data_IF_275196393313
#
_entry.id   IF_275196393313
#
_cell.length_a   1.000
_cell.length_b   1.000
_cell.length_c   1.000
_cell.angle_alpha   90.00
_cell.angle_beta   90.00
_cell.angle_gamma   90.00
#
_symmetry.space_group_name_H-M   'P 1'
#
loop_
_entity.id
_entity.type
_entity.pdbx_description
1 polymer ?
#
# COMPACT_ATOMS: atom_id res chain seq x y z
N UNK A 1 12.52 -15.41 -7.69
CA UNK A 1 11.60 -16.37 -8.70
C UNK A 1 11.41 -15.63 -9.91
N UNK A 2 11.78 -15.93 -11.31
CA UNK A 2 12.16 -15.52 -12.58
C UNK A 2 10.66 -15.83 -13.07
N UNK A 3 10.20 -15.00 -14.22
CA UNK A 3 9.16 -15.49 -15.03
C UNK A 3 8.96 -16.75 -15.25
N UNK A 4 10.02 -17.66 -16.10
CA UNK A 4 10.16 -19.26 -15.96
C UNK A 4 9.31 -19.85 -14.81
N UNK A 5 9.99 -19.57 -14.09
CA UNK A 5 9.52 -20.18 -12.90
C UNK A 5 8.01 -19.97 -12.33
N UNK A 6 7.70 -18.86 -12.16
CA UNK A 6 6.19 -18.60 -12.21
C UNK A 6 4.90 -19.32 -12.99
N UNK A 7 5.49 -19.38 -14.42
CA UNK A 7 5.00 -19.33 -15.09
C UNK A 7 5.04 -21.50 -14.89
N UNK A 8 6.49 -21.94 -15.19
CA UNK A 8 6.15 -23.43 -15.27
C UNK A 8 6.03 -24.53 -13.49
N UNK A 9 5.83 -22.85 -12.44
CA UNK A 9 5.20 -23.79 -11.60
C UNK A 9 3.79 -23.98 -11.55
N UNK A 10 3.16 -22.80 -12.34
CA UNK A 10 1.38 -23.17 -12.58
C UNK A 10 1.53 -23.92 -13.44
N UNK A 11 1.89 -24.57 -14.48
CA UNK A 11 1.66 -25.75 -15.34
C UNK A 11 1.76 -26.99 -14.87
N UNK A 12 2.61 -26.92 -14.30
CA UNK A 12 2.89 -28.24 -13.53
C UNK A 12 2.07 -28.51 -12.17
N UNK A 13 1.80 -27.04 -11.58
CA UNK A 13 0.95 -27.46 -10.74
C UNK A 13 -0.64 -28.41 -11.12
N UNK A 14 -1.34 -27.14 -12.33
CA UNK A 14 -1.99 -27.76 -13.41
C UNK A 14 -1.96 -29.28 -13.93
N UNK A 15 -0.75 -29.22 -14.51
CA UNK A 15 -0.61 -31.07 -15.00
C UNK A 15 -1.09 -32.34 -13.64
N UNK A 16 -0.17 -32.12 -12.40
CA UNK A 16 -0.58 -32.34 -11.43
C UNK A 16 -1.75 -32.94 -11.25
N UNK A 17 -2.20 -31.81 -11.23
CA UNK A 17 -3.61 -31.44 -10.76
C UNK A 17 -5.18 -32.17 -11.89
N UNK A 18 -4.62 -32.18 -13.27
CA UNK A 18 -5.40 -32.64 -13.96
C UNK A 18 -5.08 -34.47 -14.04
N UNK A 19 -3.39 -34.60 -13.61
CA UNK A 19 -3.09 -36.09 -13.41
C UNK A 19 -4.10 -36.57 -12.12
N UNK A 20 -4.19 -36.35 -11.19
CA UNK A 20 -5.24 -36.38 -10.00
C UNK A 20 -6.26 -36.85 -9.85
N UNK A 21 -7.30 -35.95 -11.12
CA UNK A 21 -8.31 -35.49 -10.83
C UNK A 21 -8.68 -36.99 -12.07
N UNK A 22 -7.84 -37.24 -12.90
CA UNK A 22 -7.56 -38.77 -13.72
C UNK A 22 -7.90 -39.82 -12.93
N UNK A 23 -7.62 -40.02 -11.97
CA UNK A 23 -7.10 -40.96 -10.92
C UNK A 23 -8.10 -40.77 -10.57
N UNK A 24 -9.14 -39.85 -9.85
CA UNK A 24 -10.04 -39.71 -8.89
C UNK A 24 -11.36 -40.56 -10.14
N UNK A 25 -11.36 -39.99 -10.91
CA UNK A 25 -12.30 -40.66 -11.87
C UNK A 25 -12.12 -41.73 -12.43
N UNK A 26 -11.29 -42.24 -12.20
CA UNK A 26 -10.96 -44.17 -12.79
C UNK A 26 -11.73 -44.94 -11.75
N UNK A 27 -12.00 -44.48 -9.92
CA UNK A 27 -12.94 -44.93 -9.33
C UNK A 27 -13.95 -44.72 -8.89
N UNK A 28 -14.71 -43.53 -8.73
CA UNK A 28 -15.30 -42.67 -8.48
C UNK A 28 -15.38 -41.50 -7.26
N UNK A 29 -15.25 -40.31 -7.49
CA UNK A 29 -14.99 -39.47 -6.18
C UNK A 29 -15.75 -39.74 -5.24
N UNK A 30 -17.28 -39.85 -5.79
CA UNK A 30 -18.65 -40.11 -4.50
C UNK A 30 -18.06 -41.49 -3.85
N UNK A 31 -17.72 -42.84 -4.44
CA UNK A 31 -17.32 -43.87 -4.08
C UNK A 31 -16.05 -43.48 -3.11
N UNK A 32 -15.31 -42.96 -3.55
CA UNK A 32 -14.19 -42.56 -2.64
C UNK A 32 -14.45 -41.73 -1.17
N UNK A 33 -15.39 -40.64 -1.47
CA UNK A 33 -15.93 -40.23 -0.42
C UNK A 33 -16.37 -40.97 0.54
N UNK A 34 -16.86 -41.64 0.20
CA UNK A 34 -18.04 -42.63 0.81
C UNK A 34 -17.44 -43.73 1.47
N UNK A 35 -16.08 -43.89 0.93
CA UNK A 35 -15.46 -44.46 1.21
C UNK A 35 -14.36 -44.32 2.75
N UNK A 36 -14.13 -43.42 2.27
CA UNK A 36 -13.19 -42.70 3.47
C UNK A 36 -13.90 -41.81 4.93
N UNK A 37 -15.71 -41.96 4.37
CA UNK A 37 -16.29 -41.48 5.47
C UNK A 37 -16.42 -42.89 6.71
N UNK A 38 -16.80 -43.96 5.66
CA UNK A 38 -16.69 -45.40 6.49
C UNK A 38 -15.79 -45.86 6.91
N UNK A 39 -14.56 -45.82 6.38
CA UNK A 39 -13.21 -45.68 7.37
C UNK A 39 -13.56 -45.06 8.27
N UNK A 40 -13.46 -44.06 8.56
CA UNK A 40 -13.60 -42.65 9.76
C UNK A 40 -14.26 -43.06 10.92
N UNK A 41 -16.13 -43.39 10.56
CA UNK A 41 -16.57 -43.78 10.90
C UNK A 41 -16.74 -45.42 12.04
N UNK A 42 -16.15 -46.21 11.05
CA UNK A 42 -15.26 -47.21 11.88
C UNK A 42 -14.30 -46.87 12.68
N UNK A 43 -13.43 -46.33 12.58
CA UNK A 43 -12.33 -45.96 13.69
C UNK A 43 -12.58 -45.61 14.63
N UNK A 44 -13.63 -44.71 14.37
CA UNK A 44 -14.72 -44.15 15.79
C UNK A 44 -15.33 -45.15 16.51
N UNK A 45 -16.10 -45.98 16.12
CA UNK A 45 -16.76 -47.37 16.84
C UNK A 45 -15.67 -47.67 17.56
N UNK A 46 -14.49 -48.21 16.60
CA UNK A 46 -13.59 -48.85 17.17
C UNK A 46 -13.09 -48.34 18.75
N UNK A 47 -12.65 -46.91 18.49
CA UNK A 47 -12.02 -46.01 19.52
C UNK A 47 -12.86 -46.12 20.78
N UNK A 48 -14.04 -45.81 20.76
CA UNK A 48 -15.48 -45.19 21.65
C UNK A 48 -15.50 -46.72 22.27
N UNK A 49 -15.06 -48.13 21.81
CA UNK A 49 -15.18 -49.33 22.77
C UNK A 49 -14.08 -50.39 22.81
N UNK A 50 -12.82 -50.43 22.20
CA UNK A 50 -11.79 -50.57 22.42
C UNK A 50 -11.45 -51.01 23.86
N UNK A 51 -11.74 -49.77 25.06
CA UNK A 51 -11.30 -50.15 26.11
C UNK A 51 -12.68 -50.57 26.92
N UNK A 52 -14.14 -50.70 26.91
CA UNK A 52 -15.55 -51.25 27.42
C UNK A 52 -15.75 -52.73 26.44
N UNK A 53 -15.09 -53.13 25.02
CA UNK A 53 -15.85 -53.98 24.70
C UNK A 53 -15.04 -55.68 25.06
N UNK A 54 -13.49 -55.38 25.57
CA UNK A 54 -12.45 -56.28 25.57
C UNK A 54 -12.06 -56.84 27.09
N UNK A 55 -11.49 -57.86 26.95
CA UNK A 55 -11.50 -58.37 27.91
C UNK A 55 -12.62 -59.01 28.96
N UNK A 56 -12.59 -59.02 30.48
CA UNK A 56 -13.65 -59.16 31.25
C UNK A 56 -14.86 -57.52 31.44
N UNK A 57 -14.47 -57.02 30.49
CA UNK A 57 -15.46 -55.56 30.30
C UNK A 57 -17.04 -55.95 30.39
N UNK A 58 -17.26 -54.97 30.34
CA UNK A 58 -19.04 -54.59 30.19
C UNK A 58 -20.03 -55.04 29.15
N UNK A 59 -20.23 -56.52 29.21
CA UNK A 59 -20.97 -56.91 28.54
C UNK A 59 -22.44 -56.30 27.43
N UNK A 60 -22.85 -55.52 28.28
CA UNK A 60 -23.54 -54.41 27.48
C UNK A 60 -23.46 -54.00 26.59
N UNK A 61 -21.89 -53.20 26.82
CA UNK A 61 -21.34 -52.35 26.08
C UNK A 61 -20.54 -53.61 24.51
N UNK A 62 -20.24 -54.21 25.06
CA UNK A 62 -19.91 -55.65 24.05
C UNK A 62 -20.87 -55.62 22.93
N UNK A 63 -22.20 -55.89 23.72
CA UNK A 63 -23.15 -56.20 22.31
C UNK A 63 -23.75 -55.22 21.95
N UNK A 64 -24.05 -54.02 22.32
CA UNK A 64 -23.81 -52.73 21.99
C UNK A 64 -23.03 -52.40 20.45
N UNK A 65 -21.95 -52.73 20.94
CA UNK A 65 -20.21 -52.91 20.05
C UNK A 65 -21.04 -53.90 18.70
N UNK A 66 -21.04 -54.77 18.80
CA UNK A 66 -21.70 -55.81 18.08
C UNK A 66 -22.75 -55.26 17.14
N UNK A 67 -23.54 -54.96 18.25
CA UNK A 67 -25.48 -54.40 17.07
C UNK A 67 -24.96 -53.27 16.03
N UNK A 68 -24.00 -52.37 16.65
CA UNK A 68 -23.83 -51.24 15.96
C UNK A 68 -22.76 -51.20 14.91
N UNK A 69 -21.71 -52.31 14.94
CA UNK A 69 -21.21 -52.69 13.89
C UNK A 69 -21.86 -53.39 12.82
N UNK A 70 -22.93 -54.25 13.14
CA UNK A 70 -23.49 -54.94 12.19
C UNK A 70 -24.83 -54.06 11.52
N UNK A 71 -25.00 -53.23 12.12
CA UNK A 71 -26.17 -52.12 11.89
C UNK A 71 -25.21 -51.07 10.83
N UNK A 72 -23.38 -50.67 10.92
CA UNK A 72 -22.99 -50.03 10.17
C UNK A 72 -22.38 -51.20 8.76
N UNK A 73 -22.05 -52.16 9.12
CA UNK A 73 -22.34 -52.55 7.51
C UNK A 73 -23.03 -53.15 6.79
N UNK A 74 -24.20 -53.07 7.49
CA UNK A 74 -25.45 -53.37 6.28
C UNK A 74 -25.82 -52.09 5.36
N UNK A 75 -25.39 -51.29 6.43
CA UNK A 75 -26.20 -49.30 5.56
C UNK A 75 -25.10 -49.04 4.81
N UNK A 76 -24.08 -49.88 4.51
CA UNK A 76 -23.17 -49.75 3.24
C UNK A 76 -23.57 -49.63 1.95
N UNK A 77 -22.93 -49.02 1.50
CA UNK A 77 -23.60 -48.96 -0.20
C UNK A 77 -23.10 -50.45 -0.85
N UNK A 78 -23.60 -51.04 -1.85
CA UNK A 78 -23.43 -52.44 -2.08
C UNK A 78 -22.34 -52.02 -3.62
N UNK A 79 -22.08 -50.70 -3.88
CA UNK A 79 -21.08 -49.85 -4.74
C UNK A 79 -19.63 -49.61 -3.71
N UNK A 80 -20.11 -49.89 -2.96
CA UNK A 80 -18.85 -49.00 -2.06
C UNK A 80 -17.13 -50.04 -2.52
N UNK A 81 -16.55 -49.34 -3.10
CA UNK A 81 -14.98 -50.02 -3.03
C UNK A 81 -14.85 -50.33 -1.66
N UNK A 82 -14.18 -51.55 -1.72
CA UNK A 82 -13.73 -52.34 -0.22
C UNK A 82 -14.67 -53.01 0.76
N UNK A 83 -15.89 -52.87 0.51
CA UNK A 83 -16.85 -53.00 1.04
C UNK A 83 -16.56 -54.56 1.64
N UNK A 84 -16.26 -55.44 0.71
CA UNK A 84 -16.04 -56.74 0.97
C UNK A 84 -15.25 -56.64 2.55
N UNK A 85 -13.87 -55.86 2.45
CA UNK A 85 -13.10 -55.58 3.85
C UNK A 85 -14.12 -55.04 4.88
N UNK A 86 -14.97 -54.52 5.08
CA UNK A 86 -15.92 -53.92 6.19
C UNK A 86 -16.73 -54.72 6.71
N UNK A 87 -17.24 -56.30 5.54
CA UNK A 87 -17.63 -57.05 6.04
C UNK A 87 -16.96 -58.17 6.59
N UNK A 88 -15.59 -58.45 6.55
CA UNK A 88 -14.89 -59.32 6.55
C UNK A 88 -14.24 -58.55 8.33
N UNK A 89 -14.44 -57.07 8.31
CA UNK A 89 -14.35 -56.82 10.00
C UNK A 89 -15.43 -56.91 10.48
N UNK A 90 -16.56 -56.99 10.59
CA UNK A 90 -17.96 -57.12 11.24
C UNK A 90 -17.82 -58.97 11.36
N UNK A 91 -17.82 -59.71 10.53
CA UNK A 91 -17.83 -61.12 11.13
C UNK A 91 -16.19 -61.69 11.77
N UNK A 92 -15.19 -61.02 11.56
CA UNK A 92 -14.35 -60.98 12.49
C UNK A 92 -14.72 -60.50 14.05
N UNK A 93 -15.20 -59.78 14.19
CA UNK A 93 -15.54 -59.03 15.16
C UNK A 93 -17.02 -59.54 16.03
N UNK A 94 -17.38 -60.22 14.98
CA UNK A 94 -18.33 -61.34 15.79
C UNK A 94 -18.00 -62.47 16.93
N UNK A 95 -16.69 -62.59 17.11
CA UNK A 95 -16.64 -63.63 18.35
C UNK A 95 -17.18 -63.30 19.60
N UNK A 96 -17.31 -64.33 20.25
CA UNK A 96 -17.29 -64.41 21.49
C UNK A 96 -17.16 -64.06 22.71
N UNK A 97 -15.74 -62.95 22.36
CA UNK A 97 -15.05 -62.27 22.97
C UNK A 97 -13.82 -61.42 22.24
N UNK A 98 -13.50 -60.81 22.98
CA UNK A 98 -12.46 -59.80 21.88
C UNK A 98 -11.65 -59.14 22.44
N UNK A 99 -10.14 -59.01 21.86
CA UNK A 99 -9.20 -58.81 23.02
C UNK A 99 -8.39 -57.55 21.94
N UNK A 100 -8.25 -56.67 23.25
CA UNK A 100 -6.86 -55.66 22.07
C UNK A 100 -6.43 -55.52 20.99
N UNK A 101 -6.03 -56.72 20.63
CA UNK A 101 -5.34 -57.83 19.75
C UNK A 101 -6.26 -57.54 18.58
N UNK A 102 -7.50 -58.00 18.54
CA UNK A 102 -8.21 -57.95 17.44
C UNK A 102 -8.84 -56.18 16.99
N UNK A 103 -8.94 -55.50 18.18
CA UNK A 103 -9.30 -54.24 17.50
C UNK A 103 -7.88 -53.51 16.80
N UNK A 104 -6.73 -54.09 16.88
CA UNK A 104 -5.21 -53.67 16.40
C UNK A 104 -5.61 -54.43 14.78
N UNK A 105 -5.99 -55.54 15.14
CA UNK A 105 -6.24 -56.34 13.37
C UNK A 105 -6.98 -55.69 12.84
N UNK A 106 -8.26 -54.80 13.23
CA UNK A 106 -9.10 -54.55 12.57
C UNK A 106 -8.78 -53.03 12.31
N UNK A 107 -7.83 -52.47 13.14
CA UNK A 107 -7.44 -50.98 12.35
C UNK A 107 -6.58 -51.09 11.77
N UNK A 108 -5.36 -52.21 11.43
CA UNK A 108 -4.63 -52.33 10.32
C UNK A 108 -5.59 -52.92 8.93
N UNK A 109 -6.26 -53.67 8.80
CA UNK A 109 -7.77 -53.66 7.75
C UNK A 109 -8.42 -52.37 7.17
N UNK A 110 -8.40 -50.95 8.29
CA UNK A 110 -8.99 -50.27 7.76
C UNK A 110 -8.03 -49.33 7.55
N UNK A 111 -7.12 -49.36 7.82
CA UNK A 111 -5.60 -48.87 6.90
C UNK A 111 -5.49 -48.77 5.58
N UNK A 112 -5.44 -50.22 5.51
CA UNK A 112 -5.39 -50.86 4.33
C UNK A 112 -6.87 -50.43 3.18
N UNK A 113 -7.94 -50.59 3.89
CA UNK A 113 -8.86 -50.10 2.82
C UNK A 113 -8.81 -48.96 2.57
N UNK A 114 -8.19 -47.84 3.55
CA UNK A 114 -7.95 -46.38 3.46
C UNK A 114 -7.13 -45.88 2.58
N UNK A 115 -5.74 -46.78 2.04
CA UNK A 115 -5.21 -46.49 0.88
C UNK A 115 -6.25 -46.51 -0.43
N UNK A 116 -6.98 -47.32 -0.82
CA UNK A 116 -7.62 -46.91 -1.95
C UNK A 116 -8.70 -45.22 -1.92
N UNK A 117 -8.51 -44.76 -0.75
CA UNK A 117 -8.15 -43.38 -0.54
C UNK A 117 -7.90 -42.58 -1.06
N UNK A 118 -6.52 -42.82 -1.19
CA UNK A 118 -5.50 -41.67 -1.45
C UNK A 118 -5.54 -41.28 -2.74
N UNK A 119 -6.23 -41.74 -4.06
CA UNK A 119 -6.42 -40.90 -4.96
C UNK A 119 -6.87 -39.45 -4.70
N UNK A 120 -8.01 -39.63 -3.95
CA UNK A 120 -8.56 -37.87 -2.90
C UNK A 120 -8.09 -37.36 -2.63
N UNK A 121 -7.30 -37.80 -2.10
CA UNK A 121 -6.42 -36.86 -0.97
C UNK A 121 -5.53 -36.32 -1.70
N UNK A 122 -4.65 -36.60 -2.41
CA UNK A 122 -3.60 -36.56 -3.86
C UNK A 122 -4.61 -35.34 -4.82
N UNK A 123 -5.83 -35.36 -4.98
CA UNK A 123 -6.91 -34.80 -5.74
C UNK A 123 -6.57 -33.16 -5.25
N UNK A 124 -7.14 -33.55 -3.67
CA UNK A 124 -7.17 -32.10 -3.16
C UNK A 124 -5.65 -31.51 -2.55
N UNK A 125 -4.77 -31.80 -2.32
CA UNK A 125 -3.36 -31.77 -2.56
C UNK A 125 -3.38 -31.07 -3.54
N UNK A 126 -3.25 -31.21 -4.72
CA UNK A 126 -2.92 -31.20 -5.94
C UNK A 126 -3.78 -29.81 -6.39
N UNK A 127 -5.06 -29.65 -5.74
CA UNK A 127 -6.18 -28.70 -6.16
C UNK A 127 -5.84 -27.04 -5.25
N UNK A 128 -4.98 -27.92 -4.28
CA UNK A 128 -4.78 -26.62 -3.14
C UNK A 128 -3.63 -25.98 -4.39
N UNK A 129 -2.57 -26.96 -4.42
CA UNK A 129 -1.37 -26.84 -5.06
C UNK A 129 -1.71 -25.46 -6.37
N UNK A 130 -2.03 -26.08 -7.05
CA UNK A 130 -2.76 -25.19 -8.07
C UNK A 130 -3.31 -23.98 -7.95
N UNK A 131 -3.78 -23.70 -6.67
CA UNK A 131 -4.88 -22.00 -6.52
C UNK A 131 -3.54 -21.51 -5.99
N UNK A 132 -2.65 -22.09 -5.27
CA UNK A 132 -1.62 -21.14 -4.38
C UNK A 132 -0.59 -20.89 -5.68
N UNK A 133 -0.30 -21.73 -6.80
CA UNK A 133 0.62 -21.42 -7.63
C UNK A 133 -0.23 -20.25 -8.62
N UNK A 134 -1.77 -20.08 -8.89
CA UNK A 134 -2.06 -19.16 -9.61
C UNK A 134 -2.23 -18.05 -8.94
N UNK A 135 -2.22 -18.35 -7.70
CA UNK A 135 -2.48 -16.92 -6.43
C UNK A 135 -1.23 -16.05 -6.60
N UNK A 136 0.38 -16.58 -7.05
CA UNK A 136 2.05 -16.76 -7.17
C UNK A 136 2.09 -15.83 -8.36
N UNK A 137 1.17 -16.45 -9.29
CA UNK A 137 1.85 -15.72 -10.79
C UNK A 137 0.84 -14.31 -10.64
N UNK A 138 -0.54 -14.38 -10.22
CA UNK A 138 -1.23 -13.44 -10.40
C UNK A 138 -0.61 -12.15 -9.43
N UNK A 139 0.38 -12.42 -8.09
CA UNK A 139 0.90 -11.86 -7.27
C UNK A 139 2.06 -11.21 -8.10
N UNK A 140 2.97 -12.05 -9.23
CA UNK A 140 4.06 -11.87 -9.95
C UNK A 140 3.99 -10.69 -11.18
N UNK A 141 2.13 -11.05 -11.56
CA UNK A 141 2.20 -10.32 -12.47
C UNK A 141 1.89 -8.78 -12.15
N UNK A 142 0.98 -8.52 -10.94
CA UNK A 142 0.89 -7.50 -10.61
C UNK A 142 2.17 -6.63 -9.82
N UNK A 143 3.16 -7.25 -9.28
CA UNK A 143 4.53 -6.56 -9.40
C UNK A 143 5.08 -6.46 -10.67
N UNK A 144 5.01 -7.24 -11.41
CA UNK A 144 5.40 -6.93 -13.11
C UNK A 144 4.78 -5.37 -13.32
N UNK A 145 3.44 -5.79 -13.27
CA UNK A 145 3.03 -4.22 -13.93
C UNK A 145 3.77 -3.11 -12.93
N UNK A 146 3.94 -2.91 -11.71
CA UNK A 146 3.99 -1.85 -11.11
C UNK A 146 5.69 -1.43 -11.94
N UNK A 147 6.19 -2.11 -11.77
CA UNK A 147 7.58 -1.83 -12.16
C UNK A 147 7.86 -1.51 -13.40
N UNK A 148 6.77 -2.18 -14.27
CA UNK A 148 6.39 -1.86 -15.36
C UNK A 148 6.37 0.18 -15.39
N UNK A 149 5.76 0.10 -15.19
CA UNK A 149 5.28 2.14 -14.66
C UNK A 149 6.26 2.12 -14.16
N UNK A 150 6.79 2.22 -13.18
CA UNK A 150 8.33 2.77 -12.77
C UNK A 150 9.10 3.22 -13.70
N UNK A 151 8.96 2.01 -14.66
CA UNK A 151 10.13 1.84 -15.97
C UNK A 151 9.78 2.99 -17.13
N UNK A 152 8.53 2.98 -17.45
CA UNK A 152 8.07 3.87 -18.47
C UNK A 152 8.16 5.10 -18.03
N UNK A 153 7.03 5.62 -16.77
CA UNK A 153 8.20 6.76 -16.00
C UNK A 153 9.45 7.78 -16.12
N UNK A 154 10.55 6.49 -15.85
CA UNK A 154 11.67 6.77 -15.94
C UNK A 154 11.85 6.94 -17.72
N UNK A 155 11.75 6.36 -18.29
CA UNK A 155 11.62 6.48 -20.07
C UNK A 155 11.09 8.22 -19.99
N UNK A 156 10.09 8.36 -19.82
CA UNK A 156 9.42 9.64 -20.46
C UNK A 156 9.96 10.80 -19.33
N UNK A 157 10.96 10.90 -18.24
CA UNK A 157 11.99 11.61 -17.95
C UNK A 157 13.27 11.68 -18.36
N UNK A 158 13.83 10.60 -19.07
CA UNK A 158 14.34 10.41 -19.88
C UNK A 158 14.83 11.32 -21.62
N UNK A 159 13.28 11.36 -22.15
CA UNK A 159 13.23 11.94 -23.56
C UNK A 159 13.28 13.43 -22.60
N UNK A 160 13.10 14.16 -21.97
CA UNK A 160 13.64 15.30 -21.89
C UNK A 160 15.00 15.44 -21.80
N UNK A 161 15.83 16.64 -22.56
CA UNK A 161 17.03 17.25 -22.24
C UNK A 161 17.81 17.34 -21.30
N UNK A 162 18.45 15.91 -21.26
CA UNK A 162 18.95 16.43 -19.58
C UNK A 162 19.92 17.57 -19.53
N UNK A 163 21.06 17.73 -20.64
CA UNK A 163 21.73 18.66 -20.58
C UNK A 163 21.15 20.19 -21.01
N UNK A 164 20.20 20.18 -21.11
CA UNK A 164 19.49 21.48 -21.08
C UNK A 164 19.76 22.49 -20.32
N UNK A 165 20.69 23.65 -20.99
CA UNK A 165 21.10 24.75 -19.51
C UNK A 165 19.96 25.52 -18.63
N UNK A 166 19.39 24.73 -17.82
CA UNK A 166 18.47 24.89 -16.59
C UNK A 166 18.98 26.24 -15.72
N UNK A 167 19.58 26.41 -16.12
CA UNK A 167 20.46 27.61 -14.78
C UNK A 167 19.94 28.94 -15.63
N UNK A 168 19.42 29.05 -16.94
CA UNK A 168 18.83 30.02 -17.87
C UNK A 168 17.18 30.26 -17.23
N UNK A 169 16.77 29.17 -16.13
CA UNK A 169 15.99 29.38 -15.59
C UNK A 169 15.79 29.68 -14.33
N UNK A 170 16.86 28.52 -13.42
CA UNK A 170 17.01 28.86 -12.11
C UNK A 170 17.35 30.19 -11.83
N UNK A 171 18.93 30.81 -11.74
CA UNK A 171 19.79 31.96 -11.71
C UNK A 171 18.25 32.76 -11.64
N UNK A 172 17.28 33.14 -12.29
CA UNK A 172 16.70 34.54 -12.31
C UNK A 172 15.14 34.15 -10.79
N UNK A 173 14.95 32.91 -11.15
CA UNK A 173 14.12 32.31 -10.38
C UNK A 173 14.60 32.64 -8.78
N UNK A 174 15.99 31.75 -8.48
CA UNK A 174 16.52 31.63 -7.29
C UNK A 174 16.75 32.84 -6.81
N UNK A 175 17.47 34.26 -7.27
CA UNK A 175 17.55 35.40 -7.31
C UNK A 175 16.12 36.55 -6.55
N UNK A 176 14.58 35.81 -7.34
CA UNK A 176 13.80 36.55 -7.12
C UNK A 176 13.56 35.93 -5.68
N UNK A 177 13.46 34.50 -5.42
CA UNK A 177 12.76 34.33 -4.45
C UNK A 177 13.81 34.47 -2.99
N UNK A 178 14.96 34.56 -3.04
CA UNK A 178 16.07 35.40 -2.41
C UNK A 178 15.53 36.45 -2.03
N UNK A 179 15.60 37.46 -3.04
CA UNK A 179 15.28 38.90 -3.06
C UNK A 179 13.90 39.12 -2.03
N UNK A 180 12.79 38.30 -2.29
CA UNK A 180 11.26 38.02 -2.09
C UNK A 180 11.42 38.15 -0.38
N UNK A 181 11.84 36.98 -0.13
CA UNK A 181 12.23 36.27 1.33
C UNK A 181 13.18 37.21 1.88
N UNK A 182 14.32 37.71 1.63
CA UNK A 182 15.07 38.77 2.40
C UNK A 182 14.15 39.89 2.85
N UNK A 183 13.44 40.38 1.86
CA UNK A 183 12.25 41.48 1.78
C UNK A 183 11.39 41.35 2.77
N UNK A 184 10.51 40.23 3.01
CA UNK A 184 9.34 40.04 3.40
C UNK A 184 10.04 39.99 5.14
N UNK A 185 11.07 38.77 5.18
CA UNK A 185 12.24 38.77 6.40
C UNK A 185 12.42 40.29 7.16
N UNK A 186 12.73 41.16 6.60
CA UNK A 186 12.95 42.52 6.96
C UNK A 186 11.60 43.41 7.18
N UNK A 187 10.34 43.09 6.16
CA UNK A 187 9.26 43.91 6.23
C UNK A 187 8.63 42.67 8.23
N UNK A 188 8.50 41.98 8.18
CA UNK A 188 8.05 41.35 9.09
C UNK A 188 8.60 41.82 10.75
N UNK A 189 10.29 41.97 10.56
CA UNK A 189 11.33 41.99 11.64
C UNK A 189 10.93 43.54 11.79
N UNK A 190 10.66 44.63 11.18
CA UNK A 190 10.60 46.33 11.05
C UNK A 190 9.53 46.85 11.16
N UNK A 191 8.20 45.98 10.29
CA UNK A 191 7.28 46.96 10.19
C UNK A 191 6.19 46.57 11.63
N UNK A 192 5.16 47.08 11.92
CA UNK A 192 4.52 47.10 12.78
C UNK A 192 3.33 45.90 12.38
N UNK A 193 3.23 45.01 13.53
CA UNK A 193 2.40 43.63 13.74
C UNK A 193 1.16 43.78 12.79
N UNK A 194 0.82 45.14 13.26
CA UNK A 194 -0.60 45.37 12.53
C UNK A 194 -0.45 45.26 10.81
N UNK A 195 0.54 46.30 10.41
CA UNK A 195 1.24 46.35 9.16
C UNK A 195 0.96 45.10 8.41
N UNK A 196 2.25 44.47 8.89
CA UNK A 196 1.71 42.78 7.93
C UNK A 196 0.90 42.15 8.60
N UNK A 197 0.21 42.16 9.14
CA UNK A 197 -1.02 41.10 9.28
C UNK A 197 -2.18 41.86 8.64
N UNK A 198 -2.04 43.22 8.07
CA UNK A 198 -3.18 43.94 7.25
C UNK A 198 -2.75 43.58 5.92
N UNK A 199 -1.15 43.26 6.06
CA UNK A 199 -0.68 42.97 4.48
C UNK A 199 -1.35 41.49 4.67
N UNK A 200 -1.08 40.59 5.08
CA UNK A 200 -1.34 39.00 4.83
C UNK A 200 -2.97 39.11 5.20
N UNK A 201 -3.70 39.68 5.70
CA UNK A 201 -5.33 40.08 4.78
C UNK A 201 -6.00 40.08 4.22
N UNK A 202 -4.99 41.18 3.31
CA UNK A 202 -5.74 41.27 1.91
C UNK A 202 -4.81 40.74 1.05
N UNK A 203 -3.98 39.30 1.15
CA UNK A 203 -3.69 38.71 0.49
C UNK A 203 -4.70 37.54 -0.10
N UNK A 204 -6.18 37.68 1.10
CA UNK A 204 -7.45 36.81 0.41
C UNK A 204 -8.07 37.26 -0.53
N UNK A 205 -7.53 38.63 -1.37
CA UNK A 205 -8.12 38.82 -2.47
C UNK A 205 -7.13 38.13 -3.75
N UNK A 206 -6.49 37.09 -3.56
CA UNK A 206 -5.10 36.82 -4.39
C UNK A 206 -4.93 35.76 -4.24
N UNK A 207 -6.04 34.32 -4.84
CA UNK A 207 -6.01 33.58 -4.54
C UNK A 207 -4.79 32.20 -4.76
N UNK A 208 -3.97 33.04 -5.75
CA UNK A 208 -2.84 32.22 -5.87
C UNK A 208 -1.70 32.64 -4.90
N UNK A 209 -1.92 33.21 -4.26
CA UNK A 209 -0.73 33.90 -2.83
C UNK A 209 -1.35 33.25 -1.73
N UNK A 210 -1.35 31.72 -1.50
CA UNK A 210 -1.90 30.98 -0.29
C UNK A 210 -1.69 31.23 1.49
N UNK A 211 -1.36 32.32 1.31
CA UNK A 211 -1.36 32.55 2.95
C UNK A 211 -2.38 32.29 3.45
N UNK A 212 -2.57 31.81 4.82
CA UNK A 212 -2.90 31.56 6.08
C UNK A 212 -3.61 32.78 6.28
N UNK A 213 -4.65 33.17 6.73
CA UNK A 213 -5.63 34.23 7.03
C UNK A 213 -4.82 34.24 8.59
N UNK A 214 -4.92 35.35 8.80
CA UNK A 214 -4.85 36.17 10.19
C UNK A 214 -5.59 35.48 10.89
N UNK A 215 -5.78 34.71 12.49
CA UNK A 215 -6.76 34.72 13.14
C UNK A 215 -7.49 35.96 13.52
N UNK A 216 -8.71 36.11 14.04
CA UNK A 216 -9.67 37.27 13.88
C UNK A 216 -9.26 37.92 15.60
N UNK A 217 -8.96 37.46 16.84
CA UNK A 217 -8.28 37.55 17.82
C UNK A 217 -7.68 38.50 18.04
N UNK A 218 -6.31 37.83 16.95
CA UNK A 218 -5.12 38.25 16.84
C UNK A 218 -5.16 39.58 16.00
N UNK A 219 -6.19 39.89 15.17
CA UNK A 219 -5.82 40.65 14.31
C UNK A 219 -6.78 42.17 15.36
N UNK A 220 -8.05 41.87 15.93
CA UNK A 220 -8.44 42.75 16.84
C UNK A 220 -7.92 43.60 17.91
N UNK A 221 -6.99 42.13 18.30
CA UNK A 221 -5.65 42.71 19.20
C UNK A 221 -4.82 43.81 18.95
N UNK A 222 -4.22 43.85 17.41
CA UNK A 222 -3.25 44.62 17.32
C UNK A 222 -3.40 45.85 16.39
N UNK A 223 -4.98 46.17 16.47
CA UNK A 223 -5.81 47.10 15.77
C UNK A 223 -5.94 47.64 16.95
N UNK A 224 -6.49 47.19 18.18
CA UNK A 224 -7.28 48.08 19.46
C UNK A 224 -6.25 48.16 20.61
N UNK A 225 -4.71 48.11 20.63
CA UNK A 225 -3.59 47.63 20.98
C UNK A 225 -2.65 48.56 20.56
N UNK A 226 -2.12 49.37 21.39
CA UNK A 226 -0.69 50.30 20.83
C UNK A 226 0.69 48.95 21.00
N UNK A 227 0.78 47.71 21.34
CA UNK A 227 1.67 46.90 21.28
C UNK A 227 1.41 46.15 19.79
N UNK A 228 0.30 46.88 19.60
CA UNK A 228 0.24 46.16 18.02
C UNK A 228 1.47 47.59 16.82
N UNK A 229 1.69 48.28 17.34
CA UNK A 229 2.56 49.08 16.37
C UNK A 229 3.98 48.46 16.83
N UNK A 230 4.21 47.34 17.81
CA UNK A 230 5.57 46.48 17.65
C UNK A 230 5.75 45.52 16.74
N UNK A 231 6.81 45.59 16.10
CA UNK A 231 6.81 44.60 15.10
C UNK A 231 6.85 42.98 16.01
N UNK A 232 6.98 42.27 14.69
CA UNK A 232 6.30 41.02 15.02
C UNK A 232 7.40 40.12 15.61
N UNK A 233 8.72 40.32 15.87
CA UNK A 233 9.52 39.68 17.20
C UNK A 233 9.45 40.20 18.56
N UNK A 234 9.33 41.36 18.24
CA UNK A 234 8.93 41.93 19.80
C UNK A 234 7.62 41.75 20.46
N UNK A 235 6.65 41.18 20.06
CA UNK A 235 5.38 40.66 20.25
C UNK A 235 5.77 39.32 20.77
N UNK A 236 6.49 38.80 19.66
CA UNK A 236 6.67 37.03 20.62
C UNK A 236 7.98 37.38 21.66
N UNK A 237 8.90 38.40 21.52
CA UNK A 237 9.00 38.62 23.17
C UNK A 237 8.44 38.89 24.36
N UNK A 238 7.71 39.64 24.05
CA UNK A 238 6.17 39.87 25.31
C UNK A 238 5.27 39.02 25.68
N UNK A 239 5.22 37.92 24.43
CA UNK A 239 4.61 37.18 24.73
C UNK A 239 5.16 35.47 25.75
N UNK A 240 6.28 35.99 25.53
CA UNK A 240 7.22 34.96 26.27
C UNK A 240 7.46 35.71 27.66
N UNK A 241 7.37 36.89 27.58
CA UNK A 241 7.44 37.61 29.56
C UNK A 241 6.63 37.02 30.08
N UNK A 242 6.58 37.17 31.83
CA UNK A 242 5.43 36.83 32.65
C UNK A 242 4.81 38.35 32.88
N UNK A 243 3.21 37.63 33.58
CA UNK A 243 2.44 38.70 33.63
C UNK A 243 2.79 40.02 34.35
N UNK A 244 3.28 40.34 35.25
CA UNK A 244 4.21 40.89 36.17
C UNK A 244 5.12 42.29 35.03
N UNK A 245 5.86 41.22 34.25
CA UNK A 245 6.95 42.32 34.02
C UNK A 245 5.77 42.35 32.51
N UNK A 246 4.93 42.06 31.80
CA UNK A 246 4.19 42.53 30.53
C UNK A 246 3.75 44.13 31.36
N UNK A 247 3.08 44.00 32.69
CA UNK A 247 2.39 45.35 33.00
C UNK A 247 3.58 46.55 32.91
N UNK A 248 4.70 46.84 32.56
CA UNK A 248 5.69 47.46 32.36
C UNK A 248 5.62 47.73 31.07
N UNK A 249 5.21 46.80 30.34
CA UNK A 249 5.59 47.23 28.66
C UNK A 249 4.39 47.27 28.04
N UNK A 250 2.99 46.92 28.26
CA UNK A 250 1.79 46.77 27.27
C UNK A 250 1.00 47.42 28.89
N UNK A 251 -0.14 48.24 28.31
CA UNK A 251 -1.49 48.81 28.86
C UNK A 251 -2.11 47.59 29.35
N UNK A 252 -2.50 46.41 28.98
CA UNK A 252 -3.45 45.42 29.03
C UNK A 252 -2.47 43.97 28.66
N UNK A 253 -2.18 43.60 29.91
CA UNK A 253 -0.99 42.27 29.93
C UNK A 253 -1.58 40.63 29.65
N UNK A 254 -3.27 41.06 29.92
CA UNK A 254 -4.18 39.76 29.82
C UNK A 254 -4.91 39.61 28.80
N UNK A 255 -4.95 40.70 28.13
CA UNK A 255 -5.16 40.39 26.28
C UNK A 255 -4.24 40.47 25.51
N UNK A 256 -2.79 40.98 25.46
CA UNK A 256 -1.45 40.36 25.55
C UNK A 256 -1.20 38.68 25.41
N UNK A 257 -1.38 38.17 26.48
CA UNK A 257 -1.66 36.89 26.96
C UNK A 257 -2.12 36.01 25.81
N UNK A 258 -3.65 36.62 26.27
CA UNK A 258 -4.87 35.71 25.49
C UNK A 258 -4.71 36.11 23.40
N UNK A 259 -4.39 36.59 23.22
CA UNK A 259 -4.47 37.27 21.59
C UNK A 259 -3.35 36.69 21.11
N UNK A 260 -1.85 37.18 21.77
CA UNK A 260 -0.61 36.79 20.95
C UNK A 260 -0.04 35.41 21.79
N UNK A 261 0.22 35.32 23.13
CA UNK A 261 0.35 34.43 23.24
C UNK A 261 0.21 32.75 22.92
N UNK A 262 -1.36 32.37 22.92
CA UNK A 262 -1.82 31.64 22.20
C UNK A 262 -1.81 31.35 21.14
N UNK A 263 -1.59 32.48 20.02
CA UNK A 263 -1.02 32.70 18.53
C UNK A 263 0.38 32.62 17.82
N UNK A 264 1.06 32.62 19.08
CA UNK A 264 2.72 32.31 18.64
C UNK A 264 2.78 31.55 17.74
N UNK A 265 2.36 30.54 17.37
CA UNK A 265 2.62 29.23 16.32
C UNK A 265 2.49 30.06 14.91
N UNK A 266 1.24 30.58 15.18
CA UNK A 266 1.29 31.21 13.82
C UNK A 266 2.25 32.11 13.46
N UNK A 267 2.55 33.32 14.21
CA UNK A 267 3.33 34.47 14.01
C UNK A 267 5.06 33.99 13.66
N UNK A 268 4.74 32.77 14.26
CA UNK A 268 6.47 32.27 14.23
C UNK A 268 6.70 31.85 12.82
N UNK A 269 5.38 31.01 12.45
CA UNK A 269 5.39 30.62 10.84
C UNK A 269 4.88 31.17 9.54
N UNK A 270 5.00 32.46 9.89
CA UNK A 270 4.87 33.62 8.82
C UNK A 270 5.63 33.63 8.38
N UNK A 271 6.07 33.02 7.18
CA UNK A 271 7.12 33.53 6.15
C UNK A 271 6.94 33.66 4.64
N UNK A 272 7.84 33.85 3.57
CA UNK A 272 7.71 34.33 2.32
C UNK A 272 7.48 33.29 1.50
N UNK A 273 6.94 32.30 1.75
CA UNK A 273 7.17 30.91 1.01
C UNK A 273 5.59 31.05 -0.17
N UNK A 274 4.92 31.67 0.12
CA UNK A 274 3.74 31.84 -0.38
C UNK A 274 3.86 32.76 -1.41
N UNK A 275 4.95 33.41 -1.54
CA UNK A 275 5.01 34.76 -2.13
C UNK A 275 6.48 33.86 -3.24
N UNK A 276 7.11 33.08 -3.03
CA UNK A 276 8.20 32.36 -3.75
C UNK A 276 7.68 31.43 -4.57
N UNK A 277 8.53 31.01 -5.89
CA UNK A 277 7.94 30.39 -7.25
C UNK A 277 8.71 28.85 -6.90
N UNK A 278 9.60 28.83 -6.31
CA UNK A 278 10.37 27.65 -6.16
C UNK A 278 10.66 27.22 -7.22
N UNK A 279 11.50 25.73 -7.08
CA UNK A 279 12.19 25.09 -8.41
C UNK A 279 11.91 23.50 -7.86
N UNK A 280 11.30 22.63 -9.50
CA UNK A 280 11.17 23.38 -10.52
C UNK A 280 10.27 24.10 -10.52
N UNK A 281 10.28 25.15 -11.83
CA UNK A 281 9.45 25.95 -11.69
C UNK A 281 7.93 25.24 -12.47
N UNK A 282 7.31 25.90 -12.35
CA UNK A 282 5.57 25.39 -12.95
C UNK A 282 5.70 25.69 -14.45
N UNK A 283 4.47 24.90 -14.79
CA UNK A 283 4.37 25.00 -16.23
C UNK A 283 3.96 26.56 -16.74
N UNK A 284 4.12 27.28 -17.83
CA UNK A 284 4.58 28.78 -18.08
C UNK A 284 3.12 29.36 -17.67
N UNK A 285 2.42 29.05 -18.25
CA UNK A 285 0.71 29.52 -18.12
C UNK A 285 0.71 29.45 -16.54
N UNK A 286 0.67 28.72 -15.83
CA UNK A 286 0.36 28.83 -14.50
C UNK A 286 1.67 29.96 -13.21
N UNK A 287 2.82 29.37 -14.30
CA UNK A 287 3.14 31.09 -13.23
C UNK A 287 3.16 32.01 -13.83
N UNK A 288 2.58 32.79 -14.97
CA UNK A 288 2.92 33.80 -15.41
C UNK A 288 1.39 34.47 -14.63
N UNK A 289 0.21 33.56 -14.53
CA UNK A 289 -0.33 33.66 -13.75
C UNK A 289 -0.31 33.80 -12.37
N UNK A 290 0.87 33.18 -11.83
CA UNK A 290 0.84 32.93 -9.98
C UNK A 290 2.02 34.27 -10.08
N UNK A 291 2.73 35.09 -10.85
CA UNK A 291 3.59 36.23 -11.05
C UNK A 291 2.67 37.77 -11.65
N UNK A 292 1.35 37.45 -11.81
CA UNK A 292 0.57 38.56 -11.94
C UNK A 292 0.07 38.81 -10.41
N UNK A 293 -0.49 38.18 -9.98
CA UNK A 293 -0.76 38.09 -8.45
C UNK A 293 -0.10 38.52 -7.37
N UNK A 294 1.39 37.89 -7.70
CA UNK A 294 2.94 38.14 -6.82
C UNK A 294 2.94 39.22 -6.64
N UNK A 295 3.03 40.31 -7.83
CA UNK A 295 3.47 41.25 -8.20
C UNK A 295 2.32 42.45 -7.46
N UNK A 296 1.01 42.11 -7.83
CA UNK A 296 0.40 43.17 -7.06
C UNK A 296 0.31 43.16 -5.59
N UNK A 297 0.92 41.94 -4.93
CA UNK A 297 0.99 41.99 -3.49
C UNK A 297 2.33 42.36 -3.02
N UNK A 298 3.72 41.92 -3.43
CA UNK A 298 4.78 42.44 -3.07
C UNK A 298 5.18 43.90 -3.59
N UNK A 299 4.29 44.61 -4.24
CA UNK A 299 4.68 46.17 -4.96
C UNK A 299 4.24 46.67 -3.58
N UNK A 300 3.50 46.13 -2.64
CA UNK A 300 3.25 46.32 -1.07
C UNK A 300 4.20 46.92 -0.05
N UNK A 301 4.79 45.88 0.04
CA UNK A 301 5.93 45.87 1.05
C UNK A 301 7.37 45.96 0.55
N UNK A 302 7.62 45.79 -0.52
CA UNK A 302 8.87 45.95 -1.70
C UNK A 302 8.86 45.83 -3.13
N UNK A 303 8.54 47.15 -2.85
CA UNK A 303 8.43 47.76 -4.55
C UNK A 303 9.74 47.25 -5.58
N UNK A 304 11.08 47.73 -4.70
CA UNK A 304 12.12 47.08 -5.37
C UNK A 304 12.48 46.12 -6.36
N UNK A 305 11.80 44.74 -5.61
CA UNK A 305 12.13 43.12 -5.87
C UNK A 305 11.07 42.89 -6.93
N UNK A 306 10.10 43.73 -6.87
CA UNK A 306 8.50 43.92 -8.35
C UNK A 306 10.04 43.72 -9.40
N UNK A 307 10.49 44.40 -9.76
CA UNK A 307 11.66 43.89 -11.61
C UNK A 307 12.03 42.39 -11.74
N UNK A 308 12.43 41.77 -10.37
CA UNK A 308 13.01 40.51 -10.13
C UNK A 308 12.01 39.53 -10.75
N UNK A 309 10.69 39.89 -10.12
CA UNK A 309 9.45 39.13 -10.60
C UNK A 309 8.99 39.49 -11.92
N UNK A 310 8.85 40.31 -12.59
CA UNK A 310 8.48 40.95 -13.72
C UNK A 310 10.12 40.08 -14.99
N UNK A 311 11.19 39.80 -14.39
CA UNK A 311 12.34 39.12 -15.13
C UNK A 311 11.67 37.70 -14.83
N UNK A 312 11.29 37.10 -13.91
CA UNK A 312 10.93 36.12 -13.82
C UNK A 312 9.39 35.62 -14.72
N UNK A 313 8.67 36.55 -14.77
CA UNK A 313 7.39 36.54 -15.57
C UNK A 313 7.68 36.57 -16.71
N UNK A 314 8.82 36.90 -17.50
CA UNK A 314 9.21 37.41 -18.95
C UNK A 314 9.99 35.97 -19.16
N UNK A 315 10.15 35.16 -18.66
CA UNK A 315 10.87 33.46 -18.78
C UNK A 315 9.79 33.06 -19.62
N UNK A 316 8.16 33.21 -18.72
CA UNK A 316 7.16 32.38 -19.34
C UNK A 316 6.96 32.25 -20.90
N UNK A 317 8.03 33.91 -21.47
CA UNK A 317 7.02 33.62 -23.10
C UNK A 317 8.26 32.88 -23.92
N UNK A 318 9.77 32.70 -23.34
CA UNK A 318 10.65 32.10 -24.16
C UNK A 318 10.09 30.68 -24.66
N UNK A 319 10.64 31.26 -25.44
CA UNK A 319 10.23 29.53 -26.81
C UNK A 319 11.17 28.44 -26.21
N UNK A 320 12.28 28.56 -25.39
CA UNK A 320 12.70 27.16 -25.13
C UNK A 320 12.63 26.87 -23.48
N UNK A 321 11.34 27.64 -23.15
CA UNK A 321 10.55 27.38 -21.43
C UNK A 321 10.28 26.03 -20.76
N UNK A 322 9.07 25.56 -22.24
CA UNK A 322 9.07 24.38 -21.46
C UNK A 322 10.62 23.37 -21.53
N UNK A 323 10.97 22.95 -22.29
CA UNK A 323 12.22 22.21 -22.87
C UNK A 323 13.23 22.48 -21.35
N UNK A 324 13.25 23.81 -20.89
CA UNK A 324 14.14 23.98 -20.05
C UNK A 324 13.44 23.37 -18.86
N UNK A 325 12.34 23.73 -18.59
CA UNK A 325 11.58 23.16 -17.52
C UNK A 325 11.15 21.92 -17.33
N UNK A 326 11.30 20.70 -18.56
CA UNK A 326 11.33 19.47 -18.39
C UNK A 326 12.23 18.90 -17.95
N UNK A 327 13.56 19.24 -18.79
CA UNK A 327 15.08 18.96 -18.06
C UNK A 327 15.10 19.33 -16.63
N UNK A 328 15.09 20.52 -16.33
CA UNK A 328 14.76 20.83 -14.91
C UNK A 328 14.02 19.63 -13.98
N UNK A 329 12.56 19.54 -14.28
CA UNK A 329 11.29 18.54 -13.42
C UNK A 329 12.64 16.87 -13.86
N UNK A 330 13.14 16.64 -14.85
CA UNK A 330 13.74 15.20 -15.18
C UNK A 330 15.05 15.23 -14.24
N UNK A 331 15.70 16.62 -14.22
CA UNK A 331 17.18 16.46 -13.77
C UNK A 331 16.88 16.26 -11.71
N UNK A 332 15.84 16.75 -11.73
CA UNK A 332 15.66 16.65 -10.19
C UNK A 332 14.86 14.85 -9.74
N UNK A 333 14.04 14.59 -10.53
CA UNK A 333 13.74 12.94 -10.20
C UNK A 333 14.25 12.16 -10.34
N UNK A 334 16.20 12.29 -10.70
CA UNK A 334 16.42 11.74 -11.52
C UNK A 334 17.42 11.12 -11.39
N UNK A 335 17.79 10.21 -10.43
CA UNK A 335 19.47 10.13 -10.10
C UNK A 335 20.31 10.16 -11.21
N UNK A 336 21.49 10.22 -10.49
CA UNK A 336 22.69 9.92 -11.58
C UNK A 336 23.01 8.61 -12.45
N UNK A 337 22.73 8.00 -10.97
CA UNK A 337 22.74 6.66 -11.54
C UNK A 337 21.35 6.24 -12.67
N UNK A 338 20.15 7.05 -12.31
CA UNK A 338 19.03 6.66 -13.28
C UNK A 338 19.42 7.21 -14.71
N UNK A 339 19.92 8.41 -15.01
CA UNK A 339 20.62 8.91 -15.88
C UNK A 339 21.58 8.26 -16.83
N UNK A 340 23.00 7.70 -16.16
CA UNK A 340 23.25 6.86 -16.94
C UNK A 340 22.46 5.62 -17.26
N UNK A 341 21.94 4.77 -16.87
CA UNK A 341 20.92 3.83 -17.23
C UNK A 341 20.07 4.32 -18.35
N UNK A 342 19.63 5.23 -18.33
CA UNK A 342 18.43 5.80 -19.71
C UNK A 342 19.50 6.09 -20.84
N UNK A 343 20.63 6.42 -20.78
CA UNK A 343 22.07 7.11 -22.07
C UNK A 343 21.95 5.84 -21.92
N UNK A 344 22.57 4.60 -21.46
CA UNK A 344 22.29 3.53 -22.08
C UNK A 344 22.18 2.35 -22.66
N UNK A 345 20.46 3.07 -22.48
CA UNK A 345 19.37 2.24 -22.95
C UNK A 345 19.19 0.74 -22.10
N UNK A 346 19.44 0.63 -20.92
CA UNK A 346 19.50 -0.25 -20.12
C UNK A 346 17.68 -0.72 -19.55
N UNK A 347 17.08 1.26 -19.47
CA UNK A 347 15.97 1.35 -18.60
C UNK A 347 14.87 0.43 -20.11
N UNK A 348 15.62 0.73 -20.85
CA UNK A 348 14.47 0.55 -22.17
C UNK A 348 14.50 -1.55 -22.24
N UNK A 349 15.43 -1.57 -22.51
CA UNK A 349 16.06 -3.32 -22.38
C UNK A 349 15.35 -3.66 -21.46
N UNK A 350 15.58 -3.37 -19.99
CA UNK A 350 14.49 -3.85 -18.58
C UNK A 350 13.15 -3.72 -18.88
N UNK A 351 12.55 -2.47 -19.55
CA UNK A 351 11.20 -2.49 -19.81
C UNK A 351 10.51 -3.49 -20.92
N UNK A 352 11.61 -3.62 -21.87
CA UNK A 352 11.14 -4.57 -22.78
C UNK A 352 10.98 -6.09 -21.89
N UNK A 353 12.05 -5.94 -21.38
CA UNK A 353 12.07 -7.80 -20.75
C UNK A 353 10.57 -8.06 -20.10
N UNK A 354 10.30 -7.11 -18.79
CA UNK A 354 9.47 -7.13 -18.17
C UNK A 354 7.86 -6.97 -19.01
N UNK A 355 7.85 -6.25 -19.95
CA UNK A 355 6.95 -6.49 -20.88
C UNK A 355 6.31 -8.30 -21.37
N UNK A 356 7.41 -8.35 -21.78
CA UNK A 356 7.47 -9.75 -22.04
C UNK A 356 7.01 -11.22 -21.03
N UNK A 357 7.91 -10.64 -19.98
CA UNK A 357 7.38 -11.15 -18.92
C UNK A 357 6.10 -10.97 -18.43
N UNK A 358 5.72 -9.94 -17.88
CA UNK A 358 3.80 -9.91 -18.13
C UNK A 358 2.92 -10.35 -19.53
N UNK A 359 3.13 -10.33 -20.29
CA UNK A 359 2.38 -11.28 -21.90
C UNK A 359 2.66 -12.67 -21.30
N UNK A 360 3.89 -13.63 -20.77
CA UNK A 360 3.85 -15.18 -20.88
C UNK A 360 3.17 -14.81 -19.26
N UNK A 361 2.78 -14.35 -18.44
CA UNK A 361 2.51 -14.96 -17.26
C UNK A 361 0.47 -14.49 -17.18
N UNK A 362 0.36 -13.45 -18.32
CA UNK A 362 -1.45 -13.66 -18.80
C UNK A 362 -1.83 -14.49 -19.45
N UNK A 363 -0.82 -14.33 -20.53
CA UNK A 363 -1.00 -16.09 -21.08
C UNK A 363 -1.22 -17.41 -20.50
N UNK A 364 -0.03 -17.86 -19.52
CA UNK A 364 -0.56 -18.72 -18.86
C UNK A 364 -1.59 -18.52 -17.90
N UNK A 365 -2.10 -17.44 -16.98
CA UNK A 365 -3.17 -16.99 -16.58
C UNK A 365 -4.67 -17.44 -17.14
N UNK A 366 -4.46 -17.50 -18.65
CA UNK A 366 -5.56 -17.58 -19.28
C UNK A 366 -6.01 -18.59 -20.19
N UNK A 367 -4.96 -19.38 -20.19
CA UNK A 367 -4.41 -20.81 -20.91
C UNK A 367 -5.24 -21.32 -19.63
N UNK A 368 -4.83 -21.42 -18.59
CA UNK A 368 -5.29 -22.43 -17.19
C UNK A 368 -6.46 -21.33 -16.83
N UNK A 369 -7.41 -21.86 -16.64
CA UNK A 369 -8.52 -21.64 -15.90
C UNK A 369 -8.73 -21.06 -14.79
N UNK A 370 -9.40 -20.18 -14.05
CA UNK A 370 -9.85 -20.66 -12.32
C UNK A 370 -10.21 -22.06 -12.20
N UNK A 371 -10.51 -22.78 -11.17
CA UNK A 371 -11.12 -23.60 -10.45
C UNK A 371 -12.60 -23.53 -10.74
N UNK A 372 -13.49 -24.23 -11.24
CA UNK A 372 -15.05 -24.29 -10.78
C UNK A 372 -15.54 -24.35 -9.61
#
# INVERSE_FOLDING_TARGET
MTDADAVTRLRRADADRRAARERVDAVGEDALRALRTACEELRALLTEYEGRATGDGDFAAFIEFQDRIAHFTNDLDEELPERTVFEEIDERLQQRRLTEDDFAAVRERIDAAAETVDPLVEWEDARERYREARRATRRRLDTVGDQIDDRERLVELGEADLDAPTERLREPIERYDEAVTDAFDAFRSNASAREVLDFVETTALYPLVPFREPPEDLLAYVHGHEAGTEPIPKLLAYAAYSQSKLDHYVADADALKRSVATRQTYLERLDADPLTVGWPPPAADTLRWQCNERISVVARFAPDVVSDLRAVRALTRRSDYDRLRDSAVARERLTDAERERLRTGAVADELADLRAERDALRDALDELSPLA
#
